data_IF_842212379684
#
_entry.id   IF_842212379684
#
_cell.length_a   1.000
_cell.length_b   1.000
_cell.length_c   1.000
_cell.angle_alpha   90.00
_cell.angle_beta   90.00
_cell.angle_gamma   90.00
#
_symmetry.space_group_name_H-M   'P 1'
#
loop_
_entity.id
_entity.type
_entity.pdbx_description
1 polymer ?
#
# COMPACT_ATOMS: atom_id res chain seq x y z
N UNK A 1 -10.85 6.59 -4.45
CA UNK A 1 -9.03 6.58 -4.45
C UNK A 1 -8.93 6.53 -2.71
N UNK A 2 -7.82 5.78 -2.67
CA UNK A 2 -7.76 5.15 -1.21
C UNK A 2 -6.83 5.89 -0.23
N UNK A 3 -6.23 7.26 -0.96
CA UNK A 3 -5.72 8.41 0.47
C UNK A 3 -6.42 8.81 0.98
N UNK A 4 -8.01 8.85 0.78
CA UNK A 4 -9.11 9.90 1.69
C UNK A 4 -10.27 8.90 1.35
N UNK A 5 -10.96 8.16 2.48
CA UNK A 5 -12.00 7.25 1.86
C UNK A 5 -12.72 6.62 3.44
N UNK A 6 -13.88 6.44 3.08
CA UNK A 6 -15.07 6.12 4.04
C UNK A 6 -14.92 4.13 4.26
N UNK A 7 -14.58 3.58 5.10
CA UNK A 7 -14.52 1.87 5.59
C UNK A 7 -15.60 1.86 6.74
N UNK A 8 -16.53 0.57 6.41
CA UNK A 8 -17.38 0.53 7.22
C UNK A 8 -16.64 -0.85 8.31
N UNK A 9 -16.95 -0.74 9.58
CA UNK A 9 -16.07 -1.90 10.36
C UNK A 9 -17.09 -3.29 10.16
N UNK A 10 -16.82 -3.86 9.77
CA UNK A 10 -17.20 -4.93 10.18
C UNK A 10 -18.17 -5.53 11.24
N UNK A 11 -17.80 -5.06 12.29
CA UNK A 11 -18.75 -5.56 13.55
C UNK A 11 -19.50 -4.74 13.83
N UNK A 12 -19.17 -3.63 14.22
CA UNK A 12 -19.99 -2.24 14.70
C UNK A 12 -20.29 -2.00 14.18
N UNK A 13 -20.47 -2.09 12.83
CA UNK A 13 -21.01 -0.94 11.28
C UNK A 13 -21.01 0.10 11.62
N UNK A 14 -19.87 0.50 12.33
CA UNK A 14 -19.57 2.07 12.34
C UNK A 14 -18.73 2.58 11.01
N UNK A 15 -18.96 3.57 10.57
CA UNK A 15 -18.56 4.22 9.60
C UNK A 15 -17.03 4.93 10.25
N UNK A 16 -15.99 4.76 9.48
CA UNK A 16 -15.01 4.85 9.79
C UNK A 16 -14.20 6.03 8.38
N UNK A 17 -13.84 7.20 8.72
CA UNK A 17 -13.06 8.15 8.06
C UNK A 17 -11.73 7.59 7.92
N UNK A 18 -11.05 6.95 6.80
CA UNK A 18 -9.50 7.06 7.10
C UNK A 18 -8.82 8.32 5.80
N UNK A 19 -8.20 8.83 6.59
CA UNK A 19 -7.40 9.90 5.68
C UNK A 19 -6.01 9.77 5.54
N UNK A 20 -5.08 9.53 4.89
CA UNK A 20 -3.62 9.56 4.77
C UNK A 20 -2.71 10.87 5.10
N UNK A 21 -1.92 10.80 5.93
CA UNK A 21 -1.22 11.64 6.95
C UNK A 21 0.46 11.58 6.31
N UNK A 22 1.31 10.96 6.63
CA UNK A 22 2.68 10.81 6.03
C UNK A 22 2.76 9.07 5.89
N UNK A 23 4.12 9.35 5.04
CA UNK A 23 4.86 8.48 4.21
C UNK A 23 6.42 8.70 4.70
N UNK A 24 6.77 7.53 5.41
CA UNK A 24 7.95 7.51 6.16
C UNK A 24 8.82 6.48 5.78
N UNK A 25 9.97 6.06 5.19
CA UNK A 25 11.16 5.27 5.11
C UNK A 25 12.00 4.65 6.58
N UNK A 26 10.99 3.44 6.79
CA UNK A 26 12.36 2.95 8.31
C UNK A 26 13.73 2.78 7.72
N UNK A 27 14.69 3.40 8.48
CA UNK A 27 15.69 2.98 8.64
C UNK A 27 16.08 2.14 9.60
N UNK A 28 16.17 0.55 9.82
CA UNK A 28 17.33 0.34 10.85
C UNK A 28 18.97 0.83 10.38
N UNK A 29 19.64 0.32 11.18
CA UNK A 29 20.79 0.68 11.45
C UNK A 29 22.11 -0.70 10.45
N UNK A 30 21.12 -1.78 10.53
CA UNK A 30 21.41 -2.96 9.67
C UNK A 30 20.59 -3.20 8.49
N UNK A 31 19.61 -2.86 8.22
CA UNK A 31 18.42 -2.28 6.84
C UNK A 31 17.54 -1.16 7.00
N UNK A 32 17.11 -0.79 5.61
CA UNK A 32 15.83 -0.67 5.43
C UNK A 32 15.19 -1.41 4.56
N UNK A 33 14.15 -2.30 5.62
CA UNK A 33 13.52 -3.08 5.03
C UNK A 33 11.88 -2.93 4.89
N UNK A 34 11.26 -1.53 5.46
CA UNK A 34 10.19 -1.53 4.86
C UNK A 34 9.31 0.32 4.89
N UNK A 35 8.90 0.51 4.19
CA UNK A 35 8.35 2.29 3.72
C UNK A 35 6.61 2.24 4.53
N UNK A 36 6.85 2.74 5.80
CA UNK A 36 5.73 3.04 6.66
C UNK A 36 4.45 4.11 5.85
N UNK A 37 3.78 4.05 6.20
CA UNK A 37 2.24 4.72 5.87
C UNK A 37 1.46 5.04 6.48
N UNK A 38 1.43 5.89 7.13
CA UNK A 38 0.37 6.67 7.93
C UNK A 38 -1.19 7.04 7.57
N UNK A 39 -2.07 6.42 8.36
CA UNK A 39 -3.32 6.82 8.54
C UNK A 39 -3.78 7.52 9.59
N UNK A 40 -4.80 8.64 9.38
CA UNK A 40 -5.69 8.83 10.42
C UNK A 40 -6.96 8.07 10.46
N UNK A 41 -7.17 7.11 10.98
CA UNK A 41 -8.49 6.32 10.63
C UNK A 41 -9.78 6.45 11.90
N UNK A 42 -10.21 7.49 11.76
CA UNK A 42 -11.02 8.18 12.77
C UNK A 42 -10.51 8.53 13.98
N UNK A 43 -10.59 8.68 15.13
CA UNK A 43 -9.74 8.89 16.20
C UNK A 43 -8.61 7.97 16.29
N UNK A 44 -8.35 6.86 15.75
CA UNK A 44 -6.66 6.30 15.71
C UNK A 44 -5.95 6.79 14.58
N UNK A 45 -4.56 6.51 14.96
CA UNK A 45 -3.26 6.68 13.76
C UNK A 45 -3.06 5.15 13.42
N UNK A 46 -3.17 5.02 12.01
CA UNK A 46 -2.74 3.53 11.98
C UNK A 46 -1.65 3.59 10.48
N UNK A 47 -0.80 2.70 11.37
CA UNK A 47 0.35 2.28 10.33
C UNK A 47 0.59 1.36 9.31
N UNK A 48 0.44 1.45 8.06
CA UNK A 48 0.86 0.12 7.34
C UNK A 48 2.17 0.07 6.63
N UNK A 49 3.13 -0.70 7.26
CA UNK A 49 4.63 -0.89 6.61
C UNK A 49 4.14 -1.88 5.10
N UNK A 50 4.71 -1.83 4.14
CA UNK A 50 5.22 -1.83 2.88
C UNK A 50 6.53 -2.30 2.87
N UNK A 51 6.90 -3.83 2.41
CA UNK A 51 8.28 -4.36 2.35
C UNK A 51 8.42 -4.11 1.67
N UNK A 52 10.15 -3.58 1.22
CA UNK A 52 10.57 -2.98 0.39
C UNK A 52 10.99 -3.48 -1.33
N UNK A 53 10.76 -4.86 -0.54
CA UNK A 53 10.68 -6.00 -1.75
C UNK A 53 9.51 -6.23 -2.56
N UNK A 54 8.83 -5.05 -2.07
CA UNK A 54 7.39 -5.07 -3.45
C UNK A 54 8.04 -4.27 -4.67
N UNK A 55 9.02 -2.94 -4.41
CA UNK A 55 9.18 -2.31 -5.52
C UNK A 55 9.99 -3.19 -6.41
N UNK A 56 11.10 -3.82 -5.74
CA UNK A 56 11.81 -4.38 -6.69
C UNK A 56 10.74 -5.66 -7.34
N UNK A 57 10.29 -6.37 -7.26
CA UNK A 57 9.05 -7.51 -7.65
C UNK A 57 8.31 -6.53 -8.79
N UNK A 58 7.56 -5.89 -8.39
CA UNK A 58 6.95 -5.15 -9.38
C UNK A 58 7.39 -4.39 -10.56
N UNK A 59 9.02 -4.05 -10.27
CA UNK A 59 9.95 -3.41 -11.30
C UNK A 59 10.16 -4.58 -12.09
N UNK A 60 10.45 -6.09 -11.44
CA UNK A 60 10.37 -7.07 -12.56
C UNK A 60 9.83 -7.32 -12.98
N UNK A 61 8.73 -7.77 -12.66
CA UNK A 61 7.66 -7.97 -13.50
C UNK A 61 6.93 -6.78 -14.55
N UNK A 62 7.30 -5.81 -14.07
CA UNK A 62 6.70 -4.97 -15.12
C UNK A 62 7.45 -4.01 -16.05
N UNK A 63 8.66 -3.21 -15.38
CA UNK A 63 9.61 -2.65 -15.69
C UNK A 63 9.50 -1.01 -14.88
N UNK A 64 8.15 -0.89 -14.18
CA UNK A 64 8.03 0.46 -13.69
C UNK A 64 7.88 0.15 -11.94
N UNK A 65 8.43 1.36 -12.17
CA UNK A 65 8.70 1.64 -10.46
C UNK A 65 7.05 1.86 -9.78
N UNK A 66 7.13 1.67 -8.32
CA UNK A 66 5.97 2.03 -7.25
C UNK A 66 6.46 3.07 -6.77
N UNK A 67 5.33 4.28 -7.13
CA UNK A 67 5.43 5.77 -6.79
C UNK A 67 5.12 5.88 -5.45
N UNK A 68 5.30 7.51 -4.89
CA UNK A 68 4.28 7.35 -3.17
C UNK A 68 3.30 7.19 -3.53
N UNK A 69 2.16 8.07 -4.56
CA UNK A 69 1.23 7.81 -4.53
C UNK A 69 0.12 6.70 -4.90
N UNK A 70 1.37 5.73 -5.63
CA UNK A 70 0.68 4.33 -5.96
C UNK A 70 0.86 3.45 -4.52
N UNK A 71 2.23 3.64 -3.83
CA UNK A 71 2.21 2.78 -2.62
C UNK A 71 1.15 3.32 -1.21
N UNK A 72 0.69 4.89 -1.35
CA UNK A 72 -0.67 5.39 -0.39
C UNK A 72 -1.54 4.59 -0.95
N UNK A 73 -1.57 4.24 -2.05
CA UNK A 73 -3.17 3.53 -3.06
C UNK A 73 -3.56 2.25 -2.14
N UNK A 74 -2.03 1.42 -2.47
CA UNK A 74 -2.09 0.35 -1.66
C UNK A 74 -2.05 0.08 -0.06
N UNK A 75 -1.57 1.02 0.36
CA UNK A 75 -1.84 0.60 1.90
C UNK A 75 -3.01 0.88 1.92
N UNK A 76 -3.97 2.15 1.92
CA UNK A 76 -4.96 2.53 1.87
C UNK A 76 -5.93 1.21 1.66
N UNK A 77 -6.28 0.81 0.36
CA UNK A 77 -6.58 -0.53 -0.20
C UNK A 77 -6.71 -1.78 0.99
N UNK A 78 -5.19 -2.27 1.24
CA UNK A 78 -5.02 -2.45 2.11
C UNK A 78 -5.62 -2.52 4.11
N UNK A 79 -5.95 -1.44 4.27
CA UNK A 79 -6.44 -0.81 5.47
C UNK A 79 -8.26 -0.71 5.40
N UNK A 80 -7.97 -0.21 4.07
CA UNK A 80 -9.99 -0.18 4.13
C UNK A 80 -10.37 -2.10 3.84
N UNK A 81 -9.61 -2.86 3.45
CA UNK A 81 -9.71 -4.22 3.43
C UNK A 81 -9.92 -4.89 5.06
N UNK A 82 -8.91 -4.59 5.77
CA UNK A 82 -8.43 -4.59 6.89
C UNK A 82 -9.83 -3.89 7.95
N UNK A 83 -10.21 -3.31 7.55
CA UNK A 83 -11.68 -2.97 8.63
C UNK A 83 -13.07 -3.24 7.98
N UNK A 84 -13.27 -3.47 7.05
CA UNK A 84 -14.03 -4.24 6.04
C UNK A 84 -14.14 -5.88 6.37
N UNK A 85 -13.46 -6.54 6.37
CA UNK A 85 -13.26 -8.11 6.81
C UNK A 85 -13.10 -8.44 8.19
N UNK A 86 -12.83 -6.83 8.74
CA UNK A 86 -12.65 -7.60 10.57
C UNK A 86 -11.26 -7.95 10.97
N UNK A 87 -10.92 -7.66 9.95
CA UNK A 87 -9.38 -8.05 10.57
C UNK A 87 -8.69 -7.23 11.39
N UNK A 88 -9.09 -5.93 11.38
CA UNK A 88 -9.06 -4.71 12.42
C UNK A 88 -9.05 -5.25 13.20
N UNK A 89 -8.66 -5.58 14.38
CA UNK A 89 -8.52 -5.83 15.86
C UNK A 89 -8.38 -4.69 16.82
N UNK A 90 -7.74 -3.70 16.29
CA UNK A 90 -7.83 -2.60 16.87
C UNK A 90 -6.30 -2.45 17.01
N UNK A 91 -5.35 -2.63 15.81
CA UNK A 91 -4.44 -2.47 15.57
C UNK A 91 -3.38 -1.40 14.90
N UNK A 92 -2.50 -0.64 15.84
CA UNK A 92 -1.96 0.31 15.35
C UNK A 92 -0.99 0.21 14.10
N UNK A 93 -0.50 -0.89 14.24
CA UNK A 93 0.27 -1.31 12.82
C UNK A 93 0.99 -2.30 12.31
N UNK A 94 0.64 -2.34 10.76
CA UNK A 94 0.41 -3.67 9.93
C UNK A 94 1.54 -3.77 9.01
N UNK A 95 2.56 -5.13 8.86
CA UNK A 95 3.43 -5.27 8.36
C UNK A 95 2.95 -5.91 7.54
N UNK A 96 2.96 -5.61 5.84
CA UNK A 96 2.41 -6.69 4.73
C UNK A 96 3.78 -7.70 4.51
N UNK A 97 3.41 -8.82 4.27
CA UNK A 97 4.35 -9.56 3.64
C UNK A 97 4.22 -8.93 2.27
N UNK A 98 5.23 -9.30 1.58
CA UNK A 98 5.68 -9.25 0.08
C UNK A 98 4.69 -9.65 -0.70
N UNK A 99 3.70 -10.96 -0.53
CA UNK A 99 2.90 -11.68 -1.05
C UNK A 99 1.79 -10.31 -0.88
N UNK A 100 1.22 -10.42 -0.13
CA UNK A 100 -0.07 -9.10 0.51
C UNK A 100 0.09 -7.93 0.20
N UNK A 101 1.14 -7.73 -0.21
CA UNK A 101 1.58 -6.00 -0.81
C UNK A 101 1.61 -6.23 -1.86
N UNK A 102 2.01 -7.07 -2.65
CA UNK A 102 1.76 -7.17 -4.58
C UNK A 102 -0.31 -7.70 -4.41
N UNK A 103 -0.18 -8.44 -4.06
CA UNK A 103 -2.06 -8.61 -3.75
C UNK A 103 -2.93 -7.40 -4.37
N UNK A 104 -2.59 -6.40 -2.96
CA UNK A 104 -3.40 -5.37 -3.15
C UNK A 104 -2.76 -3.88 -4.18
N UNK A 105 -1.67 -4.39 -4.49
CA UNK A 105 -0.90 -3.62 -5.72
C UNK A 105 -2.02 -4.15 -6.89
N UNK A 106 -2.17 -5.13 -6.88
CA UNK A 106 -2.55 -5.87 -8.04
C UNK A 106 -3.95 -5.46 -8.03
N UNK A 107 -4.59 -5.44 -7.47
CA UNK A 107 -5.90 -4.66 -6.92
C UNK A 107 -6.55 -3.39 -7.30
N UNK A 108 -5.44 -2.08 -6.94
CA UNK A 108 -5.41 -1.22 -6.93
C UNK A 108 -5.08 -0.75 -8.31
N UNK A 109 -4.52 -1.29 -9.38
CA UNK A 109 -4.07 -1.20 -10.60
C UNK A 109 -5.46 -1.56 -11.43
N UNK A 110 -6.28 -2.80 -11.07
CA UNK A 110 -7.32 -3.05 -11.78
C UNK A 110 -8.35 -2.30 -11.41
N UNK A 111 -8.42 -1.36 -10.12
CA UNK A 111 -9.78 -0.64 -10.21
C UNK A 111 -9.49 0.61 -10.89
N UNK A 112 -8.20 1.12 -10.95
CA UNK A 112 -8.03 2.06 -11.62
C UNK A 112 -8.04 2.08 -13.06
N UNK A 113 -8.51 0.47 -13.86
CA UNK A 113 -8.28 1.08 -15.54
C UNK A 113 -7.33 0.75 -16.14
N UNK A 114 -6.07 0.61 -15.70
CA UNK A 114 -4.94 0.74 -16.19
C UNK A 114 -4.70 -0.66 -17.31
N UNK A 115 -4.43 -0.58 -18.54
CA UNK A 115 -4.34 -1.80 -19.41
C UNK A 115 -2.78 -2.41 -18.63
N UNK A 116 -2.82 -3.74 -18.82
CA UNK A 116 -0.72 -4.07 -18.48
C UNK A 116 -0.40 -3.51 -19.97
N UNK A 117 0.02 -2.29 -19.70
CA UNK A 117 0.98 -2.27 -20.98
C UNK A 117 2.41 -2.16 -21.27
N UNK A 118 2.56 -2.38 -21.99
CA UNK A 118 4.12 -3.16 -22.57
C UNK A 118 5.12 -2.79 -21.94
N UNK A 119 5.95 -3.66 -22.06
CA UNK A 119 6.63 -3.68 -20.99
C UNK A 119 7.95 -2.49 -22.03
N UNK A 120 8.67 -2.00 -21.32
CA UNK A 120 9.50 -0.98 -21.80
C UNK A 120 11.11 -1.28 -22.05
N UNK A 121 11.42 -1.04 -23.21
CA UNK A 121 12.75 -1.85 -23.79
C UNK A 121 13.42 -1.21 -23.17
N UNK A 122 14.30 -1.61 -22.69
CA UNK A 122 15.32 -0.98 -21.72
C UNK A 122 16.30 -0.23 -22.93
N UNK A 123 16.82 0.71 -22.26
CA UNK A 123 17.82 2.04 -22.75
C UNK A 123 18.79 1.44 -23.34
N UNK A 124 19.10 1.63 -24.37
CA UNK A 124 20.61 1.08 -24.86
C UNK A 124 21.73 1.44 -24.45
N UNK A 125 22.26 0.29 -24.07
CA UNK A 125 23.49 0.34 -23.48
C UNK A 125 24.75 1.36 -24.44
N UNK A 126 25.39 2.02 -24.01
CA UNK A 126 26.66 3.29 -24.23
C UNK A 126 27.42 2.46 -25.11
N UNK A 127 27.98 2.79 -26.50
CA UNK A 127 28.65 2.31 -26.94
C UNK A 127 29.95 2.48 -26.91
#
# INVERSE_FOLDING_TARGET
>A
MYDDFQAVERWSRKQVHCAYQALIVAIATRHADAVDIKFQAGDRAVWIALPCMMWVDYEKETGRKVTDPLAVQVAGHFLKYAIESGLDGGREMYSLTRRQAMEHLHAVLADHGEPPQQPITPWPEPA
#
